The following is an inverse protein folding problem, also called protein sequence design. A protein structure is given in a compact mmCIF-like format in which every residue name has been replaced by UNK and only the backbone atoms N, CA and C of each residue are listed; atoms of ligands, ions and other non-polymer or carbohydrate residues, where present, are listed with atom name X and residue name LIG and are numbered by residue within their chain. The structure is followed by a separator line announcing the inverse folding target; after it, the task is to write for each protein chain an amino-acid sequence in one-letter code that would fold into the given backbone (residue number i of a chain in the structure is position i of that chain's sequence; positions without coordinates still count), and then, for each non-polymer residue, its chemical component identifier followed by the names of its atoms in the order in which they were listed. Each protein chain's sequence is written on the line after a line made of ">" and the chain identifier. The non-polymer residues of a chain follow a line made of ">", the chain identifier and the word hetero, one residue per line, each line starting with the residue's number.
data_IF_835959266630
#
_entry.id   IF_835959266630
#
_cell.length_a   1.000
_cell.length_b   1.000
_cell.length_c   1.000
_cell.angle_alpha   90.00
_cell.angle_beta   90.00
_cell.angle_gamma   90.00
#
_symmetry.space_group_name_H-M   'P 1'
#
loop_
_entity.id
_entity.type
_entity.pdbx_description
1 polymer ?
#
# COMPACT_ATOMS: atom_id res chain seq x y z
N UNK A 1 -3.95 23.18 -13.86
CA UNK A 1 -4.25 22.18 -14.20
C UNK A 1 -3.06 21.56 -14.46
N UNK A 2 -2.57 20.00 -13.51
CA UNK A 2 -1.42 19.21 -13.71
C UNK A 2 -1.71 17.91 -13.89
N UNK A 3 -1.42 18.05 -15.52
CA UNK A 3 -1.58 16.65 -16.08
C UNK A 3 -0.37 15.38 -15.48
N UNK A 4 -0.89 15.04 -14.97
CA UNK A 4 0.15 14.00 -14.60
C UNK A 4 0.39 12.71 -14.70
N UNK A 5 1.21 12.36 -15.74
CA UNK A 5 1.50 11.52 -17.00
C UNK A 5 0.63 9.99 -16.46
N UNK A 6 0.25 9.37 -17.66
CA UNK A 6 -0.80 8.04 -17.30
C UNK A 6 -0.06 6.82 -16.18
N UNK A 7 0.91 6.19 -16.39
CA UNK A 7 2.20 5.16 -16.05
C UNK A 7 2.07 5.31 -14.47
N UNK A 8 2.53 6.56 -13.75
CA UNK A 8 3.10 6.67 -12.57
C UNK A 8 2.05 6.94 -11.52
N UNK A 9 1.05 7.66 -12.11
CA UNK A 9 -0.50 7.70 -11.51
C UNK A 9 -1.11 6.11 -11.07
N UNK A 10 -1.08 5.18 -12.01
CA UNK A 10 -1.53 4.25 -12.07
C UNK A 10 -0.87 3.19 -10.98
N UNK A 11 0.36 3.49 -11.07
CA UNK A 11 1.03 2.55 -10.02
C UNK A 11 1.12 3.49 -8.50
N UNK A 12 1.19 4.38 -8.41
CA UNK A 12 0.58 5.48 -7.24
C UNK A 12 -0.96 4.37 -6.63
N UNK A 13 -1.62 4.76 -7.41
CA UNK A 13 -3.17 4.00 -6.67
C UNK A 13 -2.95 2.76 -6.53
N UNK A 14 -2.62 1.60 -7.27
CA UNK A 14 -2.45 0.03 -6.44
C UNK A 14 -1.82 0.11 -5.50
N UNK A 15 -0.46 0.66 -5.41
CA UNK A 15 -0.24 0.53 -4.10
C UNK A 15 -0.58 1.71 -2.80
N UNK A 16 -1.20 2.62 -3.03
CA UNK A 16 -2.06 3.35 -2.03
C UNK A 16 -3.27 2.17 -1.14
N UNK A 17 -3.67 1.79 -2.64
CA UNK A 17 -5.13 0.72 -2.57
C UNK A 17 -4.50 -0.54 -1.65
N UNK A 18 -3.50 -0.96 -2.07
CA UNK A 18 -2.61 -1.95 -0.97
C UNK A 18 -2.50 -1.28 0.58
N UNK A 19 -1.79 0.15 0.06
CA UNK A 19 -1.30 0.21 1.90
C UNK A 19 -2.47 0.51 2.61
N UNK A 20 -3.57 0.71 1.98
CA UNK A 20 -4.96 1.19 3.03
C UNK A 20 -5.70 -0.37 2.99
N UNK A 21 -5.82 -0.91 2.48
CA UNK A 21 -6.17 -2.19 2.73
C UNK A 21 -5.27 -3.07 3.96
N UNK A 22 -4.02 -3.02 4.16
CA UNK A 22 -3.26 -3.52 4.62
C UNK A 22 -3.20 -3.27 6.33
N UNK A 23 -3.45 -1.65 6.29
CA UNK A 23 -3.41 -0.76 7.21
C UNK A 23 -4.89 -0.62 8.11
N UNK A 24 -6.04 -1.25 7.47
CA UNK A 24 -7.41 -1.96 7.65
C UNK A 24 -7.27 -2.87 8.26
N UNK A 25 -6.77 -4.38 7.80
CA UNK A 25 -6.79 -5.40 8.82
C UNK A 25 -5.69 -5.70 10.21
N UNK A 26 -6.32 -5.90 10.80
CA UNK A 26 -5.90 -6.46 12.54
C UNK A 26 -4.93 -7.39 12.22
N UNK A 27 -5.03 -8.40 11.74
CA UNK A 27 -4.13 -9.66 11.43
C UNK A 27 -3.52 -9.61 9.89
N UNK A 28 -2.16 -9.09 9.23
CA UNK A 28 -1.48 -9.40 8.19
C UNK A 28 -1.40 -10.73 7.57
N UNK A 29 -1.77 -10.92 6.18
CA UNK A 29 -1.14 -12.16 6.10
C UNK A 29 0.18 -12.19 5.79
N UNK A 30 0.51 -13.54 6.62
CA UNK A 30 2.43 -13.77 6.39
C UNK A 30 2.62 -15.21 5.18
N UNK A 31 3.56 -14.57 4.07
CA UNK A 31 4.12 -13.35 3.93
C UNK A 31 3.17 -12.59 3.19
N UNK A 32 3.57 -10.96 3.44
CA UNK A 32 2.71 -10.21 3.02
C UNK A 32 2.66 -9.33 1.77
N UNK A 33 4.27 -9.45 1.21
CA UNK A 33 4.54 -8.91 -0.10
C UNK A 33 3.76 -10.48 -0.97
N UNK A 34 4.38 -11.32 -1.36
CA UNK A 34 3.28 -12.36 -1.76
C UNK A 34 1.61 -12.11 -2.29
N UNK A 35 1.28 -11.77 -0.89
CA UNK A 35 -0.01 -11.60 -0.67
C UNK A 35 -0.53 -10.12 -1.64
N UNK A 36 0.45 -9.04 -1.47
CA UNK A 36 -0.05 -7.60 -1.92
C UNK A 36 0.36 -8.18 -3.80
N UNK A 37 1.43 -9.03 -3.98
CA UNK A 37 1.82 -9.50 -5.64
C UNK A 37 0.27 -9.85 -6.52
N UNK A 38 0.42 -10.67 -5.27
CA UNK A 38 -1.59 -11.73 -6.00
C UNK A 38 -2.46 -10.97 -6.04
N UNK A 39 -2.91 -9.99 -4.79
CA UNK A 39 -3.97 -9.52 -4.86
C UNK A 39 -4.54 -8.33 -5.75
N UNK A 40 -3.10 -7.68 -5.67
CA UNK A 40 -3.00 -6.53 -6.62
C UNK A 40 -2.07 -5.92 -8.10
N UNK A 41 -1.53 -7.28 -8.01
CA UNK A 41 -0.93 -7.07 -9.30
C UNK A 41 0.42 -6.43 -9.06
N UNK A 42 1.07 -6.04 -8.10
CA UNK A 42 2.10 -5.44 -7.91
C UNK A 42 3.53 -5.75 -7.94
N UNK A 43 4.89 -5.22 -8.04
CA UNK A 43 6.06 -5.62 -8.23
C UNK A 43 6.75 -5.72 -6.65
N UNK A 44 7.68 -6.60 -6.62
CA UNK A 44 8.42 -6.76 -5.16
C UNK A 44 8.38 -5.06 -4.28
N UNK A 45 8.65 -3.77 -5.05
CA UNK A 45 9.44 -2.42 -4.69
C UNK A 45 7.75 -2.07 -4.56
N UNK A 46 6.76 -2.03 -5.40
CA UNK A 46 5.57 -1.54 -4.69
C UNK A 46 5.18 -1.87 -3.56
N UNK A 47 5.19 -3.38 -2.96
CA UNK A 47 4.59 -4.12 -2.39
C UNK A 47 5.10 -3.48 -1.27
N UNK A 48 6.16 -3.58 -1.01
CA UNK A 48 7.59 -2.43 0.26
C UNK A 48 7.01 -1.20 0.05
N UNK A 49 6.37 -0.59 -0.54
CA UNK A 49 6.28 0.81 -0.77
C UNK A 49 4.31 0.75 0.12
N UNK A 50 3.95 -0.15 -0.42
CA UNK A 50 3.07 -0.21 -0.15
C UNK A 50 2.83 -0.73 2.15
N UNK A 51 3.58 -1.76 2.60
CA UNK A 51 3.76 -2.03 3.38
C UNK A 51 4.22 -1.28 4.08
N UNK A 52 5.31 0.11 3.42
CA UNK A 52 5.62 1.02 4.89
C UNK A 52 4.60 2.25 4.73
N UNK A 53 4.19 2.77 4.20
CA UNK A 53 2.51 3.40 4.24
C UNK A 53 1.52 2.69 5.25
N UNK A 54 1.51 1.62 4.66
CA UNK A 54 0.72 1.17 6.10
C UNK A 54 1.20 0.87 7.10
N UNK A 55 1.98 0.68 7.62
CA UNK A 55 2.71 1.05 8.65
C UNK A 55 2.24 2.52 9.44
N UNK A 56 2.78 3.64 8.45
CA UNK A 56 3.14 4.89 8.49
C UNK A 56 1.90 5.44 9.29
N UNK A 57 0.67 4.65 8.71
CA UNK A 57 -1.12 4.87 8.65
C UNK A 57 -1.40 4.39 10.01
N UNK A 58 -0.88 3.20 10.93
CA UNK A 58 -1.23 2.61 11.83
C UNK A 58 -0.33 3.36 13.07
N UNK A 59 0.73 4.11 13.01
CA UNK A 59 1.33 4.62 14.08
C UNK A 59 0.65 6.22 13.75
N UNK A 60 0.79 6.68 12.86
CA UNK A 60 -0.64 8.21 13.10
C UNK A 60 -1.15 7.67 13.93
N UNK A 61 -2.07 6.63 13.40
CA UNK A 61 -3.87 6.40 14.13
C UNK A 61 -3.22 5.78 15.74
N UNK A 62 -2.26 5.68 16.05
CA UNK A 62 -2.15 5.59 17.17
C UNK A 62 -1.22 6.79 17.97
N UNK A 63 -0.74 7.96 17.67
CA UNK A 63 -0.20 9.12 17.80
C UNK A 63 -0.95 9.96 18.20
N UNK A 64 -2.38 9.92 17.27
CA UNK A 64 -3.32 11.38 17.01
C UNK A 64 -5.04 10.44 17.64
N UNK A 65 -4.89 8.91 17.69
CA UNK A 65 -6.38 8.37 18.19
C UNK A 65 -6.43 8.42 19.85
#
# INVERSE_FOLDING_TARGET
>A
MSITTPPEHQHSAAVEQAAHWLADLREPPHPIVPALKERFGLSAVEACEAIAWAERMRVYRKAHG
#
